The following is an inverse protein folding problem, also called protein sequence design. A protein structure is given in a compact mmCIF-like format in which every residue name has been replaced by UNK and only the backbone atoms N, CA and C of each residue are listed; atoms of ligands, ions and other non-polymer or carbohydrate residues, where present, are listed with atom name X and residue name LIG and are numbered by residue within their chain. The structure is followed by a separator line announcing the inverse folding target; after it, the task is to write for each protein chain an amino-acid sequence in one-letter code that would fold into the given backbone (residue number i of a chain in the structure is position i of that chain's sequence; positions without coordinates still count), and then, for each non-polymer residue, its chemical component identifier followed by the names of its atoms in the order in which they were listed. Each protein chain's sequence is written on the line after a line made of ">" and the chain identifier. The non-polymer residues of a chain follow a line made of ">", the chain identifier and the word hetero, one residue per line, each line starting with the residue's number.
data_IF_637614709114
#
_entry.id   IF_637614709114
#
_cell.length_a   1.000
_cell.length_b   1.000
_cell.length_c   1.000
_cell.angle_alpha   90.00
_cell.angle_beta   90.00
_cell.angle_gamma   90.00
#
_symmetry.space_group_name_H-M   'P 1'
#
loop_
_entity.id
_entity.type
_entity.pdbx_description
1 polymer ?
#
# COMPACT_ATOMS: atom_id res chain seq x y z
N UNK A 1 73.05 45.73 -6.50
CA UNK A 1 72.68 44.26 -6.23
C UNK A 1 71.69 44.42 -5.90
N UNK A 2 70.74 43.91 -6.74
CA UNK A 2 69.62 43.12 -7.44
C UNK A 2 68.92 42.58 -6.33
N UNK A 3 67.60 42.74 -6.64
CA UNK A 3 66.66 41.65 -6.86
C UNK A 3 65.13 42.27 -7.42
N UNK A 4 65.54 41.70 -9.01
CA UNK A 4 64.73 41.83 -9.86
C UNK A 4 63.91 40.20 -9.53
N UNK A 5 62.55 40.00 -9.34
CA UNK A 5 61.70 38.72 -10.02
C UNK A 5 60.44 38.59 -9.39
N UNK A 6 59.02 39.28 -10.33
CA UNK A 6 58.16 38.71 -10.33
C UNK A 6 57.63 37.11 -10.24
N UNK A 7 57.04 36.71 -9.17
CA UNK A 7 56.39 35.21 -9.39
C UNK A 7 55.34 35.54 -10.40
N UNK A 8 55.13 34.46 -11.11
CA UNK A 8 54.03 34.48 -12.15
C UNK A 8 53.54 32.77 -12.26
N UNK A 9 52.59 32.39 -11.86
CA UNK A 9 51.76 30.72 -12.06
C UNK A 9 52.22 30.08 -11.11
N UNK A 10 51.31 28.90 -11.02
CA UNK A 10 50.30 28.62 -11.12
C UNK A 10 48.84 28.29 -10.82
N UNK A 11 47.85 28.48 -11.48
CA UNK A 11 46.12 27.96 -11.42
C UNK A 11 46.10 26.16 -11.38
N UNK A 12 45.73 25.79 -10.26
CA UNK A 12 45.70 24.80 -9.64
C UNK A 12 43.67 24.24 -9.59
N UNK A 13 42.65 24.46 -10.22
CA UNK A 13 41.47 24.21 -10.71
C UNK A 13 41.28 22.69 -10.03
N UNK A 14 41.16 22.64 -8.51
CA UNK A 14 40.70 21.98 -8.23
C UNK A 14 38.64 21.96 -7.86
N UNK A 15 37.93 21.63 -9.00
CA UNK A 15 36.67 21.27 -8.78
C UNK A 15 36.14 20.11 -8.57
N UNK A 16 35.88 19.82 -7.22
CA UNK A 16 35.07 19.04 -6.66
C UNK A 16 34.17 19.29 -6.98
N UNK A 17 33.67 18.24 -7.95
CA UNK A 17 32.41 18.13 -8.13
C UNK A 17 31.90 17.17 -6.95
N UNK A 18 30.72 17.97 -5.80
CA UNK A 18 30.66 16.86 -5.03
C UNK A 18 29.48 16.53 -5.67
N UNK A 19 29.33 15.29 -6.15
CA UNK A 19 28.43 14.53 -6.14
C UNK A 19 27.46 14.52 -5.07
N UNK A 20 26.64 15.69 -5.13
CA UNK A 20 25.51 15.34 -3.82
C UNK A 20 24.57 14.54 -3.93
N UNK A 21 24.82 13.01 -2.88
CA UNK A 21 23.84 12.27 -3.33
C UNK A 21 22.58 13.06 -2.82
N UNK A 22 21.54 12.21 -2.82
CA UNK A 22 20.23 12.90 -2.16
C UNK A 22 20.30 13.16 -1.03
N UNK A 23 19.29 14.23 -0.53
CA UNK A 23 19.38 14.65 1.09
C UNK A 23 19.03 13.47 1.61
N UNK A 24 19.63 13.23 2.70
CA UNK A 24 19.67 11.93 3.56
C UNK A 24 18.04 11.50 4.24
N UNK A 25 17.33 12.52 3.72
CA UNK A 25 15.81 12.19 4.37
C UNK A 25 15.36 11.19 2.70
N UNK A 26 15.03 11.58 1.87
CA UNK A 26 14.91 10.96 0.47
C UNK A 26 15.63 9.51 0.28
N UNK A 27 17.06 9.35 1.00
CA UNK A 27 17.40 7.98 1.06
C UNK A 27 16.41 7.38 1.98
N UNK A 28 16.24 7.68 2.96
CA UNK A 28 15.31 7.08 4.20
C UNK A 28 14.01 6.74 3.57
N UNK A 29 13.49 7.37 2.63
CA UNK A 29 12.17 7.22 2.02
C UNK A 29 12.57 6.40 1.04
N UNK A 30 13.68 6.39 0.32
CA UNK A 30 13.97 5.22 -0.45
C UNK A 30 13.85 3.99 -0.24
N UNK A 31 14.72 4.21 1.20
CA UNK A 31 15.04 2.76 1.78
C UNK A 31 13.66 1.99 2.60
N UNK A 32 12.85 3.15 3.13
CA UNK A 32 11.34 2.59 3.60
C UNK A 32 10.96 1.77 2.37
N UNK A 33 10.78 2.42 1.34
CA UNK A 33 9.54 1.71 0.00
C UNK A 33 10.18 0.55 -0.67
N UNK A 34 11.55 0.52 -0.39
CA UNK A 34 12.51 -0.65 -0.95
C UNK A 34 12.06 -1.62 0.30
N UNK A 35 12.02 -1.44 1.60
CA UNK A 35 11.88 -2.23 2.62
C UNK A 35 10.47 -2.67 2.31
N UNK A 36 9.49 -2.10 2.28
CA UNK A 36 8.30 -2.51 1.52
C UNK A 36 7.83 -3.30 0.86
N UNK A 37 8.77 -2.80 -0.44
CA UNK A 37 8.18 -3.89 -1.41
C UNK A 37 9.13 -5.13 -1.22
N UNK A 38 10.09 -5.17 -0.70
CA UNK A 38 10.62 -6.53 -0.64
C UNK A 38 9.98 -7.33 0.65
N UNK A 39 9.30 -6.36 1.73
CA UNK A 39 8.41 -7.31 2.92
C UNK A 39 7.62 -8.12 2.22
N UNK A 40 6.58 -7.15 1.06
CA UNK A 40 5.18 -7.43 0.47
C UNK A 40 5.60 -8.97 -0.35
N UNK A 41 7.06 -9.11 -1.08
CA UNK A 41 7.16 -10.10 -1.68
C UNK A 41 7.43 -11.08 -0.85
N UNK A 42 8.10 -10.86 0.14
CA UNK A 42 8.79 -11.82 1.33
C UNK A 42 7.18 -12.91 1.75
N UNK A 43 6.60 -11.71 2.13
CA UNK A 43 5.60 -12.23 3.03
C UNK A 43 4.31 -13.46 1.93
N UNK A 44 3.94 -12.37 0.75
CA UNK A 44 3.69 -13.45 -0.37
C UNK A 44 4.23 -14.76 -0.37
N UNK A 45 5.36 -14.77 -0.39
CA UNK A 45 6.49 -15.91 -0.75
C UNK A 45 6.43 -17.30 0.15
N UNK A 46 6.62 -16.81 1.04
CA UNK A 46 6.91 -17.68 2.69
C UNK A 46 5.44 -17.38 3.17
N UNK A 47 4.65 -16.68 3.48
CA UNK A 47 3.60 -16.42 4.37
C UNK A 47 4.22 -16.77 5.66
N UNK A 48 3.75 -17.57 7.29
CA UNK A 48 4.31 -17.34 8.48
C UNK A 48 5.88 -17.62 8.62
N UNK A 49 6.45 -18.40 7.38
CA UNK A 49 7.37 -18.61 7.62
C UNK A 49 8.61 -17.47 7.15
N UNK A 50 8.02 -16.62 6.72
CA UNK A 50 8.76 -14.89 6.34
C UNK A 50 9.68 -14.35 7.68
N UNK A 51 10.68 -14.03 7.26
CA UNK A 51 11.29 -13.48 8.50
C UNK A 51 12.24 -12.25 8.14
N UNK A 52 12.17 -10.67 9.02
CA UNK A 52 12.86 -9.86 8.95
C UNK A 52 14.06 -9.67 8.37
N UNK A 53 14.90 -11.16 8.14
CA UNK A 53 16.12 -11.19 8.04
C UNK A 53 16.04 -11.34 6.32
N UNK A 54 15.26 -12.29 5.75
CA UNK A 54 15.20 -12.24 4.38
C UNK A 54 14.36 -10.48 3.77
N UNK A 55 13.22 -10.57 4.62
CA UNK A 55 13.09 -9.09 4.07
C UNK A 55 14.39 -8.03 3.56
N UNK A 56 15.39 -7.99 4.16
CA UNK A 56 16.52 -7.01 4.74
C UNK A 56 17.53 -7.47 3.52
N UNK A 57 17.74 -8.59 3.35
CA UNK A 57 18.27 -9.06 2.32
C UNK A 57 17.69 -8.87 0.47
N UNK A 58 16.20 -8.90 0.76
CA UNK A 58 15.92 -8.69 -0.27
C UNK A 58 15.93 -7.43 -0.98
N UNK A 59 15.92 -6.79 0.40
CA UNK A 59 15.82 -5.04 0.23
C UNK A 59 17.33 -4.23 -0.32
N UNK A 60 17.92 -5.21 -0.24
CA UNK A 60 19.55 -5.02 0.05
C UNK A 60 20.06 -4.09 1.06
N UNK A 61 19.47 -3.88 2.62
CA UNK A 61 20.26 -3.38 3.31
C UNK A 61 20.18 -3.97 4.50
N UNK A 62 20.84 -3.40 5.78
CA UNK A 62 21.21 -3.76 6.67
C UNK A 62 19.76 -4.50 7.46
N UNK A 63 19.96 -5.15 8.34
CA UNK A 63 18.95 -5.70 9.51
C UNK A 63 18.43 -4.63 10.01
N UNK A 64 19.46 -3.87 10.75
CA UNK A 64 19.68 -2.49 11.75
C UNK A 64 18.60 -1.28 10.67
N UNK A 65 18.67 -1.58 10.05
CA UNK A 65 17.73 -0.52 8.67
C UNK A 65 16.75 -0.75 9.06
N UNK A 66 17.08 -1.99 9.00
CA UNK A 66 14.93 -2.71 8.62
C UNK A 66 14.12 -1.84 10.12
N UNK A 67 14.98 -2.48 11.06
CA UNK A 67 14.56 -2.32 12.61
C UNK A 67 14.17 -1.04 13.02
N UNK A 68 15.41 -0.14 12.11
CA UNK A 68 15.16 1.96 12.40
C UNK A 68 13.96 2.27 11.73
N UNK A 69 13.31 1.32 10.86
CA UNK A 69 12.20 1.49 10.25
C UNK A 69 11.10 1.01 10.62
N UNK A 70 10.99 0.29 11.19
CA UNK A 70 10.12 -0.96 11.91
C UNK A 70 10.24 -1.53 12.99
N UNK A 71 10.30 -0.88 14.48
CA UNK A 71 10.84 -1.35 15.49
C UNK A 71 10.52 -2.67 15.75
N UNK A 72 9.51 -3.20 15.03
CA UNK A 72 8.47 -4.67 15.27
C UNK A 72 8.46 -5.58 14.31
N UNK A 73 8.41 -6.61 13.54
CA UNK A 73 7.75 -7.68 12.80
C UNK A 73 5.87 -6.33 12.84
N UNK A 74 5.37 -6.39 13.52
CA UNK A 74 4.13 -5.85 13.63
C UNK A 74 4.12 -4.56 13.19
N UNK A 75 5.36 -3.38 13.69
CA UNK A 75 5.28 -1.99 12.69
C UNK A 75 5.16 -2.02 11.21
N UNK A 76 6.22 -3.32 11.13
CA UNK A 76 6.54 -3.74 9.54
C UNK A 76 5.15 -4.23 8.95
N UNK A 77 4.01 -4.93 9.41
CA UNK A 77 3.06 -5.29 8.86
C UNK A 77 1.82 -4.22 8.95
N UNK A 78 2.10 -3.61 10.02
CA UNK A 78 0.82 -2.36 10.05
C UNK A 78 1.08 -1.41 9.04
N UNK A 79 2.49 -1.33 8.85
CA UNK A 79 2.83 -0.42 7.49
C UNK A 79 2.66 -0.76 5.79
N UNK A 80 2.56 -2.25 5.99
CA UNK A 80 1.53 -2.67 5.06
C UNK A 80 1.31 -2.76 4.91
N UNK A 81 -0.35 -2.89 6.02
CA UNK A 81 -1.69 -2.46 5.63
C UNK A 81 -2.12 -1.36 4.97
N UNK A 82 -0.92 -0.13 6.00
CA UNK A 82 -1.28 1.08 5.54
C UNK A 82 -1.26 1.23 4.26
N UNK A 83 -0.17 0.92 3.59
CA UNK A 83 -0.03 1.11 2.01
C UNK A 83 -1.00 0.32 1.38
N UNK A 84 -1.49 -1.26 1.72
CA UNK A 84 -3.16 -1.55 0.92
C UNK A 84 -3.81 -0.62 1.15
N UNK A 85 -4.16 -0.33 2.10
CA UNK A 85 -5.27 0.80 2.10
C UNK A 85 -5.22 2.41 1.17
N UNK A 86 -4.32 2.66 1.42
CA UNK A 86 -3.84 3.74 0.92
C UNK A 86 -3.94 3.54 -1.12
N UNK A 87 -3.62 2.19 -1.33
CA UNK A 87 -3.09 1.85 -2.80
C UNK A 87 -5.16 1.72 -3.11
N UNK A 88 -5.91 1.25 -2.31
CA UNK A 88 -7.95 0.79 -2.55
C UNK A 88 -7.95 2.66 -2.27
N UNK A 89 -7.78 3.34 -1.89
CA UNK A 89 -7.57 4.88 -1.86
C UNK A 89 -7.91 5.28 -3.40
N UNK A 90 -6.52 5.08 -3.97
CA UNK A 90 -5.69 5.78 -5.38
C UNK A 90 -6.75 4.75 -6.13
N UNK A 91 -6.98 3.60 -6.01
CA UNK A 91 -8.17 2.60 -6.85
C UNK A 91 -9.25 3.11 -6.87
N UNK A 92 -10.32 3.42 -5.88
CA UNK A 92 -11.47 4.18 -5.87
C UNK A 92 -11.44 5.38 -6.63
N UNK A 93 -10.41 6.18 -6.74
CA UNK A 93 -10.06 7.62 -7.20
C UNK A 93 -10.19 7.34 -9.18
N UNK A 94 -9.95 5.91 -9.70
CA UNK A 94 -9.76 5.50 -11.29
C UNK A 94 -10.92 4.86 -11.54
N UNK A 95 -11.85 4.36 -10.28
CA UNK A 95 -13.04 3.47 -10.88
C UNK A 95 -14.44 4.01 -10.45
N UNK A 96 -15.77 3.88 -11.27
CA UNK A 96 -16.99 3.91 -10.58
C UNK A 96 -17.27 2.78 -9.20
N UNK A 97 -18.15 2.96 -8.32
CA UNK A 97 -18.32 1.98 -7.89
C UNK A 97 -18.48 0.85 -8.08
N UNK A 98 -18.77 0.11 -8.74
CA UNK A 98 -18.72 -0.96 -9.54
C UNK A 98 -18.00 -1.88 -10.19
N UNK A 99 -16.77 -1.16 -10.97
CA UNK A 99 -15.61 -1.23 -10.83
C UNK A 99 -14.71 -1.68 -10.03
N UNK A 100 -14.71 -0.77 -8.73
CA UNK A 100 -13.86 -0.53 -8.03
C UNK A 100 -14.09 -1.73 -6.64
N UNK A 101 -15.30 -1.84 -6.25
CA UNK A 101 -15.80 -3.37 -5.90
C UNK A 101 -15.10 -4.83 -6.98
N UNK A 102 -15.12 -4.76 -8.12
CA UNK A 102 -14.68 -5.64 -9.05
C UNK A 102 -13.29 -6.04 -9.02
N UNK A 103 -12.62 -5.04 -9.01
CA UNK A 103 -11.39 -4.97 -9.10
C UNK A 103 -10.68 -5.10 -7.32
N UNK A 104 -11.21 -4.86 -6.86
CA UNK A 104 -11.18 -4.80 -5.32
C UNK A 104 -10.86 -6.55 -4.68
N UNK A 105 -12.04 -7.22 -5.12
CA UNK A 105 -12.51 -8.43 -4.53
C UNK A 105 -11.44 -9.48 -5.34
N UNK A 106 -11.53 -8.93 -6.67
CA UNK A 106 -10.38 -10.10 -7.37
C UNK A 106 -8.71 -9.94 -6.81
N UNK A 107 -8.57 -8.92 -6.57
CA UNK A 107 -7.57 -8.67 -6.07
C UNK A 107 -7.14 -9.29 -4.80
N UNK A 108 -8.24 -9.18 -3.90
CA UNK A 108 -8.20 -9.45 -2.21
C UNK A 108 -7.52 -11.36 -2.28
N UNK A 109 -7.79 -11.85 -2.70
CA UNK A 109 -6.78 -13.26 -2.67
C UNK A 109 -5.48 -12.78 -2.99
N UNK A 110 -4.54 -11.83 -3.85
CA UNK A 110 -3.26 -11.89 -4.02
C UNK A 110 -2.60 -11.55 -2.65
N UNK A 111 -4.01 -10.75 -2.03
CA UNK A 111 -3.21 -9.86 -0.48
C UNK A 111 -3.34 -10.80 0.68
N UNK A 112 -4.04 -12.37 0.56
CA UNK A 112 -4.31 -12.68 1.67
C UNK A 112 -2.67 -13.27 2.63
N UNK A 113 -1.95 -13.03 1.90
CA UNK A 113 -0.86 -13.34 2.78
C UNK A 113 -0.73 -12.69 4.07
N UNK A 114 -0.73 -11.26 3.81
CA UNK A 114 -0.80 -10.43 4.07
C UNK A 114 -1.70 -10.51 5.25
N UNK A 115 -2.80 -10.61 4.86
CA UNK A 115 -3.91 -10.52 6.20
C UNK A 115 -3.67 -11.65 6.66
N UNK A 116 -3.58 -12.56 6.57
CA UNK A 116 -3.28 -13.71 6.92
C UNK A 116 -2.69 -13.78 8.33
N UNK A 117 -1.27 -12.97 8.14
CA UNK A 117 0.32 -13.19 8.94
C UNK A 117 -0.28 -11.59 9.84
N UNK A 118 -0.97 -10.83 10.02
CA UNK A 118 -1.48 -10.19 10.80
C UNK A 118 -2.35 -10.75 11.52
N UNK A 119 -3.69 -11.46 11.11
CA UNK A 119 -4.40 -12.10 12.15
C UNK A 119 -3.85 -13.20 13.39
N UNK A 120 -3.14 -13.52 12.16
CA UNK A 120 -1.97 -15.00 13.06
C UNK A 120 -0.91 -14.16 14.44
N UNK A 121 -0.65 -12.95 13.83
CA UNK A 121 0.13 -12.13 14.88
C UNK A 121 -0.28 -11.88 16.65
N UNK A 122 -1.72 -12.11 16.82
CA UNK A 122 -2.55 -12.03 17.95
C UNK A 122 -2.70 -9.98 18.22
N UNK A 123 -1.57 -9.16 17.15
CA UNK A 123 -1.71 -7.74 17.45
C UNK A 123 -2.80 -7.67 17.16
N UNK A 124 -3.67 -6.36 17.78
CA UNK A 124 -4.78 -5.55 16.95
C UNK A 124 -4.08 -3.85 16.80
N UNK A 125 -3.88 -4.41 15.34
CA UNK A 125 -2.91 -3.34 14.38
C UNK A 125 -4.46 -2.54 14.36
N UNK A 126 -4.20 -1.08 14.96
CA UNK A 126 -5.64 -0.01 14.71
C UNK A 126 -5.09 1.06 13.77
N UNK A 127 -5.84 0.96 12.24
CA UNK A 127 -5.50 1.78 11.36
C UNK A 127 -7.08 2.76 11.24
N UNK A 128 -7.13 4.02 12.29
CA UNK A 128 -8.06 4.43 11.83
C UNK A 128 -8.37 5.40 10.71
N UNK A 129 -7.13 6.07 10.63
CA UNK A 129 -6.77 7.04 9.68
C UNK A 129 -6.59 6.67 8.23
N UNK A 130 -6.52 5.49 8.05
CA UNK A 130 -6.53 4.89 6.54
C UNK A 130 -7.23 4.12 6.31
N UNK A 131 -8.29 3.70 7.13
CA UNK A 131 -10.11 3.04 7.05
C UNK A 131 -10.68 4.04 6.88
N UNK A 132 -10.84 5.35 7.77
CA UNK A 132 -11.61 6.93 7.08
C UNK A 132 -11.44 7.33 5.77
N UNK A 133 -9.51 7.45 5.50
CA UNK A 133 -9.23 7.83 3.92
C UNK A 133 -10.31 7.22 2.58
N UNK A 134 -10.13 5.63 3.17
CA UNK A 134 -10.98 4.61 2.30
C UNK A 134 -12.43 4.63 2.50
N UNK A 135 -13.34 5.01 3.79
CA UNK A 135 -14.54 5.22 3.82
C UNK A 135 -15.17 6.50 3.14
N UNK A 136 -14.10 7.59 3.16
CA UNK A 136 -14.30 8.69 2.43
C UNK A 136 -14.38 8.69 0.86
N UNK A 137 -12.85 8.24 0.72
CA UNK A 137 -13.10 7.73 -0.81
C UNK A 137 -14.15 6.66 -1.40
N UNK A 138 -14.91 5.71 -0.83
CA UNK A 138 -16.41 5.32 -1.36
C UNK A 138 -17.18 5.47 -0.81
N UNK A 139 -16.95 6.24 0.20
CA UNK A 139 -18.94 7.51 0.17
C UNK A 139 -18.47 8.37 -1.39
N UNK A 140 -17.62 9.20 -1.60
CA UNK A 140 -17.21 9.74 -2.82
C UNK A 140 -17.49 9.04 -4.25
N UNK A 141 -17.78 7.03 -4.32
CA UNK A 141 -18.05 7.02 -5.24
C UNK A 141 -19.76 6.12 -5.02
N UNK A 142 -19.79 6.50 -3.85
CA UNK A 142 -21.39 6.67 -3.59
C UNK A 142 -22.39 7.30 -4.21
N UNK A 143 -21.88 8.54 -3.95
CA UNK A 143 -22.70 9.75 -4.02
C UNK A 143 -22.67 10.06 -5.38
N UNK A 144 -21.29 9.80 -6.21
CA UNK A 144 -21.33 9.75 -7.53
C UNK A 144 -22.59 8.66 -8.22
N UNK A 145 -22.66 7.35 -7.45
CA UNK A 145 -23.33 6.53 -8.32
C UNK A 145 -24.72 6.53 -7.88
N UNK A 146 -25.16 7.21 -6.88
CA UNK A 146 -26.23 7.80 -6.94
C UNK A 146 -26.99 9.21 -8.05
N UNK A 147 -25.91 9.65 -7.85
CA UNK A 147 -26.26 11.13 -8.82
C UNK A 147 -26.32 10.82 -10.39
N UNK A 148 -25.56 9.87 -10.38
CA UNK A 148 -26.10 8.62 -12.01
C UNK A 148 -27.07 8.14 -11.78
N UNK A 149 -28.08 7.73 -11.21
CA UNK A 149 -29.13 7.00 -10.84
C UNK A 149 -28.78 5.36 -10.98
N UNK A 150 -27.43 5.16 -11.03
CA UNK A 150 -26.93 3.77 -10.77
C UNK A 150 -26.54 2.62 -9.63
N UNK A 151 -27.52 3.77 -8.73
CA UNK A 151 -27.58 3.28 -7.15
C UNK A 151 -28.71 4.13 -6.30
N UNK A 152 -29.31 3.19 -5.73
CA UNK A 152 -30.63 3.75 -4.95
C UNK A 152 -30.35 4.34 -3.78
N UNK A 153 -30.89 5.95 -3.55
CA UNK A 153 -30.86 6.77 -2.95
C UNK A 153 -30.58 6.47 -1.20
N UNK A 154 -31.69 5.19 -1.36
CA UNK A 154 -32.04 4.75 0.22
C UNK A 154 -30.22 3.48 0.69
N UNK A 155 -29.51 3.58 -0.19
CA UNK A 155 -28.26 2.77 -0.31
C UNK A 155 -27.48 3.85 0.83
N UNK A 156 -26.48 2.93 1.99
CA UNK A 156 -25.97 3.99 2.67
C UNK A 156 -24.21 3.58 2.70
N UNK A 157 -23.51 4.50 2.84
CA UNK A 157 -21.87 4.19 3.05
C UNK A 157 -21.73 2.69 4.34
N UNK A 158 -22.82 2.73 5.46
CA UNK A 158 -22.17 1.93 6.00
C UNK A 158 -22.25 0.41 5.75
N UNK A 159 -23.73 0.01 4.54
CA UNK A 159 -23.86 -1.01 4.22
C UNK A 159 -22.92 -1.31 2.99
N UNK A 160 -22.17 -0.14 2.14
CA UNK A 160 -21.44 -0.71 0.97
C UNK A 160 -20.47 -0.63 1.80
N UNK A 161 -19.95 -0.30 2.77
CA UNK A 161 -18.54 -0.57 3.55
C UNK A 161 -18.52 -2.25 4.02
N UNK A 162 -19.72 -2.27 4.99
CA UNK A 162 -19.94 -3.83 5.22
C UNK A 162 -20.01 -5.25 4.22
N UNK A 163 -20.77 -4.21 2.96
CA UNK A 163 -20.50 -5.44 1.94
C UNK A 163 -19.29 -5.78 1.07
N UNK A 164 -18.73 -4.23 1.28
CA UNK A 164 -17.50 -4.37 0.41
C UNK A 164 -16.72 -5.23 1.43
N UNK A 165 -16.03 -5.01 2.51
CA UNK A 165 -15.38 -5.99 3.65
C UNK A 165 -15.94 -7.66 3.56
N UNK A 166 -16.90 -7.52 3.76
CA UNK A 166 -18.00 -9.17 3.43
C UNK A 166 -17.12 -10.16 2.54
N UNK A 167 -17.24 -9.47 1.35
CA UNK A 167 -17.47 -10.02 -0.07
C UNK A 167 -15.29 -10.25 -0.23
N UNK A 168 -14.59 -9.49 0.37
CA UNK A 168 -13.19 -9.64 -0.07
C UNK A 168 -13.28 -10.39 1.43
N UNK A 169 -13.76 -10.58 2.43
CA UNK A 169 -13.34 -11.80 3.09
C UNK A 169 -13.70 -13.16 2.76
N UNK A 170 -14.84 -13.25 2.18
CA UNK A 170 -15.24 -14.39 1.19
C UNK A 170 -14.28 -14.54 0.49
N UNK A 171 -13.54 -13.87 -0.52
CA UNK A 171 -12.27 -14.03 -1.76
C UNK A 171 -11.00 -14.39 -0.89
N UNK A 172 -11.21 -14.11 0.06
CA UNK A 172 -9.45 -14.09 0.60
C UNK A 172 -9.85 -15.64 1.39
N UNK A 173 -10.70 -15.22 2.13
CA UNK A 173 -10.91 -17.04 3.35
C UNK A 173 -11.94 -18.07 2.66
N UNK A 174 -12.83 -17.75 1.72
CA UNK A 174 -13.87 -18.52 1.61
C UNK A 174 -13.70 -19.76 -0.03
N UNK A 175 -12.51 -19.41 -0.19
CA UNK A 175 -11.85 -19.96 -1.05
C UNK A 175 -12.64 -20.11 -2.72
N UNK A 176 -13.27 -18.85 -3.02
CA UNK A 176 -13.87 -18.25 -3.91
C UNK A 176 -13.41 -18.64 -5.51
N UNK A 177 -13.88 -19.19 -6.17
CA UNK A 177 -13.14 -19.42 -7.63
C UNK A 177 -13.51 -18.15 -8.00
N UNK A 178 -12.92 -17.95 -9.32
CA UNK A 178 -13.35 -16.34 -9.85
C UNK A 178 -15.36 -16.50 -10.62
N UNK A 179 -15.70 -17.34 -10.79
CA UNK A 179 -17.03 -17.38 -11.19
C UNK A 179 -18.01 -17.45 -10.01
N UNK A 180 -17.42 -17.90 -8.99
CA UNK A 180 -18.42 -17.13 -7.31
C UNK A 180 -18.22 -15.72 -6.98
N UNK A 181 -17.19 -15.32 -7.11
CA UNK A 181 -16.59 -13.60 -7.39
C UNK A 181 -17.53 -13.07 -8.25
N UNK A 182 -17.44 -13.45 -9.26
CA UNK A 182 -18.33 -12.54 -10.26
C UNK A 182 -19.88 -12.82 -10.36
N UNK A 183 -20.46 -13.37 -9.71
CA UNK A 183 -22.05 -14.08 -9.49
C UNK A 183 -22.10 -13.30 -8.15
N UNK A 184 -21.60 -13.70 -7.49
CA UNK A 184 -22.36 -12.89 -5.75
C UNK A 184 -22.08 -11.52 -6.19
N UNK A 185 -21.15 -10.60 -6.82
CA UNK A 185 -21.26 -9.46 -7.22
C UNK A 185 -22.07 -9.09 -8.41
N UNK A 186 -22.69 -9.50 -9.13
CA UNK A 186 -23.59 -9.66 -9.96
C UNK A 186 -24.46 -9.70 -9.13
N UNK A 187 -25.28 -10.53 -8.17
CA UNK A 187 -26.51 -10.33 -6.95
C UNK A 187 -26.48 -9.06 -6.56
N UNK A 188 -25.46 -8.93 -5.35
CA UNK A 188 -25.07 -7.37 -4.97
C UNK A 188 -25.35 -6.46 -5.63
N UNK A 189 -24.74 -6.50 -6.78
CA UNK A 189 -25.02 -5.01 -7.92
C UNK A 189 -26.15 -4.97 -8.25
N UNK A 190 -27.24 -6.10 -8.60
CA UNK A 190 -28.40 -5.89 -8.84
C UNK A 190 -29.66 -5.36 -7.79
N UNK A 191 -28.93 -5.14 -6.44
CA UNK A 191 -29.51 -5.09 -5.10
C UNK A 191 -29.37 -3.83 -4.88
N UNK A 192 -28.36 -3.45 -5.19
CA UNK A 192 -28.04 -2.03 -4.70
C UNK A 192 -28.40 -0.93 -6.02
N UNK A 193 -28.98 -1.36 -7.53
CA UNK A 193 -29.57 -0.56 -8.70
C UNK A 193 -30.41 0.35 -8.51
N UNK A 194 -30.95 1.48 -8.75
CA UNK A 194 -32.65 1.86 -8.93
C UNK A 194 -33.73 0.94 -9.81
N UNK A 195 -34.36 0.39 -9.18
CA UNK A 195 -35.79 0.05 -9.88
C UNK A 195 -35.49 0.86 -11.14
#
# INVERSE_FOLDING_TARGET
>A
MSHDSTYTTENNEWRLTLVEGPPLRADAQRNRARILDAAEAVFAEFGTRASTEEVARRAGVAIGTVFRHFPSKDDLLAAIMKRLLAQLVEEAGRHDLFAFFTHTVAQAAAKKTAVDLLAGSGVDIRLPDALAHLEEAVGRLLEQAQAAGAVADSVRLPEVMALLASVCQGALHGGWNEQLQARTLAVIFSGLKCD
#
